data_IF_687240812331
#
_entry.id   IF_687240812331
#
_cell.length_a   1.000
_cell.length_b   1.000
_cell.length_c   1.000
_cell.angle_alpha   90.00
_cell.angle_beta   90.00
_cell.angle_gamma   90.00
#
_symmetry.space_group_name_H-M   'P 1'
#
loop_
_entity.id
_entity.type
_entity.pdbx_description
1 polymer ?
#
# COMPACT_ATOMS: atom_id res chain seq x y z
N UNK A 1 -33.00 63.07 -59.81
CA UNK A 1 -31.68 63.45 -58.86
C UNK A 1 -31.89 62.26 -57.74
N UNK A 2 -31.86 61.31 -57.66
CA UNK A 2 -32.13 60.02 -56.88
C UNK A 2 -30.66 59.72 -56.20
N UNK A 3 -31.04 60.18 -54.91
CA UNK A 3 -29.45 59.86 -53.98
C UNK A 3 -29.66 57.61 -52.93
N UNK A 4 -29.12 57.05 -54.01
CA UNK A 4 -28.95 55.75 -53.36
C UNK A 4 -28.05 55.41 -52.26
N UNK A 5 -28.89 55.30 -50.97
CA UNK A 5 -28.22 54.68 -49.84
C UNK A 5 -27.54 53.64 -50.20
N UNK A 6 -26.12 53.08 -50.01
CA UNK A 6 -25.69 51.91 -49.64
C UNK A 6 -25.85 51.28 -48.61
N UNK A 7 -26.40 50.38 -47.98
CA UNK A 7 -26.24 49.76 -46.83
C UNK A 7 -25.13 48.76 -46.39
N UNK A 8 -23.94 48.68 -45.88
CA UNK A 8 -23.24 48.62 -45.62
C UNK A 8 -23.98 47.29 -44.49
N UNK A 9 -23.69 46.15 -44.70
CA UNK A 9 -23.45 44.65 -44.34
C UNK A 9 -22.60 44.77 -43.05
N UNK A 10 -22.28 44.79 -41.79
CA UNK A 10 -21.65 44.41 -40.92
C UNK A 10 -21.27 43.16 -40.88
N UNK A 11 -20.19 41.95 -41.09
CA UNK A 11 -19.88 41.03 -40.46
C UNK A 11 -19.56 41.01 -39.15
N UNK A 12 -20.20 40.30 -38.24
CA UNK A 12 -19.86 39.99 -37.26
C UNK A 12 -19.17 38.75 -36.91
N UNK A 13 -17.92 38.90 -36.41
CA UNK A 13 -16.74 37.71 -36.33
C UNK A 13 -17.50 37.43 -35.17
N UNK A 14 -18.34 36.13 -35.13
CA UNK A 14 -17.98 35.53 -33.55
C UNK A 14 -16.94 34.77 -33.71
N UNK A 15 -16.08 35.12 -32.25
CA UNK A 15 -14.62 34.52 -31.60
C UNK A 15 -15.80 33.54 -30.78
N UNK A 16 -15.48 32.34 -31.25
CA UNK A 16 -15.35 30.82 -30.26
C UNK A 16 -14.27 30.92 -29.70
N UNK A 17 -15.26 31.32 -28.24
CA UNK A 17 -13.51 31.12 -27.49
C UNK A 17 -13.96 29.78 -26.73
N UNK A 18 -13.00 29.25 -27.18
CA UNK A 18 -12.81 27.46 -26.83
C UNK A 18 -12.52 27.52 -25.08
N UNK A 19 -13.13 27.26 -24.90
CA UNK A 19 -12.64 26.53 -23.03
C UNK A 19 -11.91 25.33 -23.11
N UNK A 20 -10.93 25.78 -22.79
CA UNK A 20 -9.76 24.45 -22.62
C UNK A 20 -10.21 24.45 -21.26
N UNK A 21 -11.08 23.18 -21.00
CA UNK A 21 -11.06 21.99 -19.95
C UNK A 21 -9.52 21.91 -19.84
N UNK A 22 -9.02 22.44 -18.94
CA UNK A 22 -7.73 21.91 -18.25
C UNK A 22 -8.23 20.69 -17.37
N UNK A 23 -7.97 19.45 -17.85
CA UNK A 23 -8.40 18.40 -17.04
C UNK A 23 -7.08 18.37 -16.43
N UNK A 24 -7.01 18.78 -15.01
CA UNK A 24 -5.95 18.92 -14.26
C UNK A 24 -5.61 17.38 -13.46
N UNK A 25 -5.18 16.64 -14.28
CA UNK A 25 -4.78 15.36 -13.77
C UNK A 25 -4.82 15.50 -12.32
N UNK A 26 -5.23 14.65 -11.42
CA UNK A 26 -4.92 14.61 -9.84
C UNK A 26 -3.16 14.01 -10.04
N UNK A 27 -2.30 14.48 -8.67
CA UNK A 27 -1.06 14.54 -9.20
C UNK A 27 -1.05 12.57 -8.65
N UNK A 28 0.28 12.20 -8.66
CA UNK A 28 0.48 10.79 -8.03
C UNK A 28 -0.44 10.41 -7.09
N UNK A 29 -0.80 9.41 -6.78
CA UNK A 29 -1.39 9.08 -5.49
C UNK A 29 0.21 8.51 -4.64
N UNK A 30 0.26 8.99 -3.76
CA UNK A 30 1.43 8.70 -2.63
C UNK A 30 0.95 7.77 -1.73
N UNK A 31 1.64 6.62 -2.24
CA UNK A 31 1.55 5.08 -1.22
C UNK A 31 2.55 4.71 -0.40
N UNK A 32 2.26 4.94 1.27
CA UNK A 32 3.33 4.57 1.75
C UNK A 32 3.33 3.15 2.52
N UNK A 33 4.36 2.56 1.84
CA UNK A 33 4.24 0.82 1.92
C UNK A 33 4.80 0.67 3.32
N UNK A 34 4.32 0.60 4.70
CA UNK A 34 4.81 0.59 5.52
C UNK A 34 4.98 -0.82 6.66
N UNK A 35 5.99 -1.33 6.63
CA UNK A 35 6.73 -2.51 7.38
C UNK A 35 7.61 -2.79 8.07
N UNK A 36 8.15 -4.20 7.59
CA UNK A 36 9.58 -4.80 7.98
C UNK A 36 10.36 -5.20 7.21
N UNK A 37 11.01 -6.16 7.50
CA UNK A 37 11.95 -6.72 6.23
C UNK A 37 11.29 -7.29 4.73
N UNK A 38 10.31 -7.42 4.64
CA UNK A 38 9.52 -8.19 3.66
C UNK A 38 9.31 -7.10 2.46
N UNK A 39 8.94 -6.21 3.11
CA UNK A 39 8.62 -4.53 2.26
C UNK A 39 9.94 -3.44 1.79
N UNK A 40 11.01 -4.03 3.02
CA UNK A 40 12.29 -3.33 2.64
C UNK A 40 12.86 -3.95 1.74
N UNK A 41 13.09 -5.14 1.30
CA UNK A 41 13.73 -6.24 0.36
C UNK A 41 14.54 -6.47 0.88
N UNK A 42 14.97 -6.98 1.99
CA UNK A 42 16.16 -7.15 2.69
C UNK A 42 16.50 -8.70 2.13
N UNK A 43 18.14 -9.15 1.87
CA UNK A 43 18.58 -9.60 1.15
C UNK A 43 19.24 -9.35 0.13
N UNK A 44 17.81 -8.62 -0.76
CA UNK A 44 17.94 -8.13 -2.47
C UNK A 44 18.92 -6.87 -2.91
N UNK A 45 19.15 -7.31 -3.59
CA UNK A 45 18.95 -5.96 -4.92
C UNK A 45 18.10 -4.94 -4.91
N UNK A 46 18.42 -3.37 -4.51
CA UNK A 46 16.96 -2.62 -4.66
C UNK A 46 16.31 -2.39 -5.97
N UNK A 47 16.38 -3.80 -6.89
CA UNK A 47 15.28 -3.37 -7.86
C UNK A 47 14.55 -4.70 -8.19
N UNK A 48 14.46 -5.80 -7.22
CA UNK A 48 14.79 -6.89 -6.94
C UNK A 48 13.40 -6.91 -5.55
N UNK A 49 13.60 -5.85 -5.12
CA UNK A 49 12.60 -5.67 -3.53
C UNK A 49 11.51 -5.69 -4.04
N UNK A 50 10.85 -6.05 -2.90
CA UNK A 50 8.80 -5.57 -2.76
C UNK A 50 8.40 -4.43 -3.58
N UNK A 51 8.99 -3.20 -3.04
CA UNK A 51 8.32 -2.19 -3.48
C UNK A 51 9.07 -1.41 -4.92
N UNK A 52 9.82 -1.91 -5.33
CA UNK A 52 10.96 -1.82 -6.51
C UNK A 52 9.63 -2.32 -7.72
N UNK A 53 9.83 -3.97 -7.40
CA UNK A 53 8.79 -4.68 -8.19
C UNK A 53 7.04 -4.02 -8.11
N UNK A 54 6.89 -3.68 -6.94
CA UNK A 54 5.29 -3.27 -7.03
C UNK A 54 5.10 -2.04 -7.80
N UNK A 55 6.16 -1.27 -7.47
CA UNK A 55 6.26 0.12 -8.17
C UNK A 55 5.89 -0.26 -9.98
N UNK A 56 6.90 -1.02 -10.46
CA UNK A 56 7.12 -1.57 -11.87
C UNK A 56 6.13 -2.00 -12.65
N UNK A 57 5.19 -2.75 -11.52
CA UNK A 57 3.98 -3.59 -11.83
C UNK A 57 2.73 -2.74 -12.01
N UNK A 58 2.99 -1.82 -10.92
CA UNK A 58 1.48 -0.66 -10.82
C UNK A 58 1.96 0.40 -12.03
N UNK A 59 3.07 0.46 -12.61
CA UNK A 59 3.41 1.99 -13.66
C UNK A 59 3.40 0.75 -15.03
N UNK A 60 2.98 -0.71 -15.37
CA UNK A 60 2.81 -1.10 -16.02
C UNK A 60 1.29 -1.22 -16.37
N UNK A 61 0.68 -1.12 -15.73
CA UNK A 61 -0.76 -0.84 -15.61
C UNK A 61 -1.30 0.86 -15.89
N UNK A 62 -0.58 1.61 -16.14
CA UNK A 62 -0.60 2.62 -16.05
C UNK A 62 -0.67 3.17 -15.12
N UNK A 63 -1.17 3.10 -13.79
CA UNK A 63 -1.36 3.94 -12.42
C UNK A 63 -0.05 4.55 -12.26
N UNK A 64 -0.89 5.69 -12.17
CA UNK A 64 0.38 7.21 -11.33
C UNK A 64 0.22 6.90 -9.88
N UNK A 65 1.58 6.11 -9.28
CA UNK A 65 2.06 6.15 -8.11
C UNK A 65 3.29 6.82 -7.32
N UNK A 66 3.40 7.27 -6.21
CA UNK A 66 4.76 7.10 -5.98
C UNK A 66 4.29 6.63 -4.33
N UNK A 67 5.94 5.52 -4.22
CA UNK A 67 5.41 4.68 -3.30
C UNK A 67 6.57 5.55 -2.21
N UNK A 68 6.15 5.65 -0.81
CA UNK A 68 6.67 6.17 -0.12
C UNK A 68 7.38 5.27 1.16
N UNK A 69 8.83 4.90 0.83
CA UNK A 69 9.43 3.82 1.65
C UNK A 69 9.40 3.93 3.63
N UNK A 70 8.41 3.00 3.67
CA UNK A 70 8.53 2.88 4.90
C UNK A 70 8.63 1.34 6.00
N UNK A 71 9.47 1.11 5.14
CA UNK A 71 10.07 -0.49 5.38
C UNK A 71 11.08 -0.61 6.40
N UNK A 72 11.16 -0.73 7.54
CA UNK A 72 12.59 -1.09 8.42
C UNK A 72 12.69 -3.18 9.24
N UNK A 73 14.26 -3.30 8.32
CA UNK A 73 13.85 -4.43 8.45
C UNK A 73 13.96 -4.51 10.21
N UNK A 74 13.28 -6.07 10.87
CA UNK A 74 13.41 -6.37 11.84
C UNK A 74 12.45 -5.68 13.00
N UNK A 75 11.71 -4.51 11.85
CA UNK A 75 10.75 -4.35 13.35
C UNK A 75 9.74 -4.98 13.27
N UNK A 76 9.16 -4.86 14.67
CA UNK A 76 7.86 -5.28 15.68
C UNK A 76 6.78 -4.49 15.13
N UNK A 77 5.51 -4.56 15.22
CA UNK A 77 4.46 -4.22 15.77
C UNK A 77 4.63 -2.61 16.83
N UNK A 78 5.50 -2.97 17.40
CA UNK A 78 6.01 -1.95 18.63
C UNK A 78 6.72 -1.00 18.14
N UNK A 79 7.59 -1.18 17.32
CA UNK A 79 8.41 -0.22 16.76
C UNK A 79 8.14 0.41 15.79
N UNK A 80 7.06 -0.69 14.79
CA UNK A 80 6.44 0.33 13.91
C UNK A 80 5.15 1.28 14.35
N UNK A 81 4.58 1.22 15.50
CA UNK A 81 3.58 1.89 16.27
C UNK A 81 4.48 3.33 16.56
N UNK A 82 5.99 2.80 17.09
CA UNK A 82 6.85 4.31 17.24
C UNK A 82 7.41 5.20 16.32
N UNK A 83 7.58 4.76 15.43
CA UNK A 83 7.80 5.53 14.59
C UNK A 83 6.99 6.18 13.34
N UNK A 84 5.47 5.64 13.17
CA UNK A 84 4.42 5.76 12.27
C UNK A 84 4.38 7.29 12.38
N UNK A 85 4.19 8.50 13.35
CA UNK A 85 4.21 9.54 12.77
C UNK A 85 5.27 10.07 12.05
N UNK A 86 6.57 9.29 12.08
CA UNK A 86 7.41 10.10 11.33
C UNK A 86 7.54 9.85 10.15
N UNK A 87 6.72 8.62 9.74
CA UNK A 87 6.30 7.78 8.36
C UNK A 87 5.08 8.89 7.74
N UNK A 88 4.30 9.11 8.15
CA UNK A 88 3.37 9.96 8.12
C UNK A 88 3.39 11.20 7.99
N UNK A 89 4.65 11.79 8.59
CA UNK A 89 5.17 13.56 8.20
C UNK A 89 5.26 13.50 6.29
N UNK A 90 5.19 12.25 6.02
CA UNK A 90 5.64 12.62 4.14
C UNK A 90 4.17 12.58 3.51
N UNK A 91 3.16 12.85 3.96
CA UNK A 91 1.94 12.40 3.83
C UNK A 91 1.11 11.80 2.88
N UNK A 92 1.24 10.68 3.11
CA UNK A 92 0.44 9.41 1.76
C UNK A 92 -1.00 9.94 1.71
N UNK A 93 -1.41 9.64 0.73
CA UNK A 93 -3.15 9.61 0.50
C UNK A 93 -3.15 8.13 0.75
N UNK A 94 -2.74 7.13 0.89
CA UNK A 94 -2.87 5.69 1.59
C UNK A 94 -1.77 4.92 1.63
N UNK A 95 -2.25 3.71 2.94
CA UNK A 95 -1.40 2.87 3.57
C UNK A 95 -1.24 1.60 3.03
N UNK A 96 -0.35 0.95 2.72
CA UNK A 96 0.36 -0.33 2.70
C UNK A 96 0.96 -0.89 4.12
N UNK A 97 -0.07 -1.81 5.20
CA UNK A 97 0.42 -1.90 6.35
C UNK A 97 0.74 -3.36 6.15
N UNK A 98 2.16 -3.91 6.42
CA UNK A 98 2.37 -4.85 6.72
C UNK A 98 3.44 -5.33 8.01
N UNK A 99 3.03 -5.75 8.75
CA UNK A 99 3.97 -5.74 10.31
C UNK A 99 3.32 -7.03 11.13
N UNK A 100 4.21 -7.76 12.06
CA UNK A 100 3.87 -8.49 12.90
C UNK A 100 4.57 -10.02 12.72
N UNK A 101 5.42 -10.36 11.41
CA UNK A 101 6.29 -11.06 11.15
C UNK A 101 7.25 -11.15 12.29
N UNK A 102 8.04 -10.22 12.72
CA UNK A 102 9.19 -10.44 14.05
C UNK A 102 8.53 -10.48 15.60
N UNK A 103 6.81 -9.99 15.58
CA UNK A 103 6.47 -10.26 16.77
C UNK A 103 6.02 -12.04 17.05
N UNK A 104 5.68 -12.28 15.90
CA UNK A 104 5.93 -13.90 16.00
C UNK A 104 7.02 -14.33 16.02
N UNK A 105 8.03 -14.38 15.31
CA UNK A 105 9.51 -14.89 15.38
C UNK A 105 9.95 -14.63 16.42
N UNK A 106 9.91 -13.60 17.41
CA UNK A 106 10.24 -13.62 18.78
C UNK A 106 9.22 -13.83 19.95
N UNK A 107 7.81 -14.66 19.36
CA UNK A 107 6.81 -15.15 20.41
C UNK A 107 6.15 -14.11 21.24
N UNK A 108 6.15 -12.92 20.77
CA UNK A 108 5.41 -11.57 21.34
C UNK A 108 4.14 -12.19 21.88
N UNK A 109 3.91 -11.74 23.17
CA UNK A 109 2.05 -11.82 23.39
C UNK A 109 1.24 -11.60 21.94
N UNK A 110 0.34 -12.53 21.49
CA UNK A 110 -0.15 -12.00 20.60
C UNK A 110 -1.47 -10.34 21.01
N UNK A 111 -1.75 -10.43 22.06
CA UNK A 111 -2.25 -9.31 22.58
C UNK A 111 -1.45 -8.30 22.49
N UNK A 112 -0.48 -8.28 22.66
CA UNK A 112 0.55 -6.92 22.34
C UNK A 112 0.41 -6.36 20.84
N UNK A 113 0.51 -7.47 20.14
CA UNK A 113 0.82 -6.97 18.48
C UNK A 113 -0.97 -6.73 18.19
N UNK A 114 -1.47 -7.16 18.86
CA UNK A 114 -3.14 -6.26 19.54
C UNK A 114 -3.63 -5.10 19.48
N UNK A 115 -3.03 -4.91 20.08
CA UNK A 115 -3.00 -3.34 20.72
C UNK A 115 -1.99 -2.56 19.86
N UNK A 116 -1.08 -2.69 19.80
CA UNK A 116 -0.04 -2.55 18.72
C UNK A 116 -0.64 -1.48 17.18
N UNK A 117 -1.71 -2.83 17.11
CA UNK A 117 -1.80 -2.74 15.42
C UNK A 117 -3.49 -2.33 15.31
N UNK A 118 -3.57 -2.05 16.71
CA UNK A 118 -5.12 -1.49 17.49
C UNK A 118 -4.78 0.32 17.19
N UNK A 119 -3.60 0.83 17.93
CA UNK A 119 -3.22 1.87 17.79
C UNK A 119 -2.73 2.25 16.61
N UNK A 120 -1.99 1.80 15.62
CA UNK A 120 -1.62 2.17 14.27
C UNK A 120 -2.72 2.18 13.14
N UNK A 121 -4.03 1.40 13.31
CA UNK A 121 -5.10 1.31 12.77
C UNK A 121 -5.88 2.87 12.91
N UNK A 122 -6.00 3.25 14.15
CA UNK A 122 -6.26 4.32 14.72
C UNK A 122 -5.82 5.50 14.20
N UNK A 123 -4.79 5.45 14.47
CA UNK A 123 -3.93 6.89 14.53
C UNK A 123 -4.15 7.14 12.57
N UNK A 124 -4.37 5.72 11.82
CA UNK A 124 -4.46 5.72 10.31
C UNK A 124 -6.09 6.04 9.51
N UNK A 125 -7.02 5.79 10.84
CA UNK A 125 -8.50 6.19 10.88
C UNK A 125 -8.77 7.79 10.93
N UNK A 126 -7.75 8.09 12.02
CA UNK A 126 -7.65 9.55 12.35
C UNK A 126 -7.51 10.16 10.85
N UNK A 127 -5.90 9.93 10.32
CA UNK A 127 -6.03 11.08 9.43
C UNK A 127 -7.03 10.75 7.88
N UNK A 128 -8.21 9.93 8.54
CA UNK A 128 -9.10 9.30 7.64
C UNK A 128 -8.16 9.16 5.56
N UNK A 129 -6.69 7.65 6.63
CA UNK A 129 -6.70 6.88 5.59
C UNK A 129 -6.41 5.90 5.15
N UNK A 130 -7.10 5.51 4.13
CA UNK A 130 -7.49 3.74 3.34
C UNK A 130 -6.03 3.40 3.63
N UNK A 131 -6.69 1.74 3.93
CA UNK A 131 -5.50 0.75 4.29
C UNK A 131 -6.06 -0.38 3.85
N UNK A 132 -4.75 -0.96 3.08
CA UNK A 132 -4.72 -2.49 2.62
C UNK A 132 -3.60 -3.08 3.56
N UNK A 133 -4.19 -3.89 4.87
CA UNK A 133 -3.31 -4.36 5.68
C UNK A 133 -3.17 -5.77 5.41
N UNK A 134 -1.93 -6.71 5.40
CA UNK A 134 -1.60 -7.63 5.44
C UNK A 134 -1.52 -8.58 6.59
N UNK A 135 -2.23 -9.98 6.53
CA UNK A 135 -2.37 -10.83 8.00
C UNK A 135 -1.02 -11.35 8.04
N UNK A 136 -0.47 -11.94 8.86
CA UNK A 136 0.76 -12.97 9.07
C UNK A 136 0.62 -14.03 9.62
N UNK A 137 0.98 -15.08 9.66
CA UNK A 137 1.19 -16.19 10.10
C UNK A 137 2.26 -16.50 11.20
N UNK A 138 2.30 -17.30 12.70
CA UNK A 138 3.04 -17.61 13.24
C UNK A 138 3.60 -18.87 12.83
N UNK A 139 4.75 -19.01 13.01
CA UNK A 139 6.01 -20.52 12.91
C UNK A 139 5.66 -21.55 13.29
N UNK A 140 5.14 -22.46 13.19
CA UNK A 140 4.74 -23.71 13.60
C UNK A 140 5.23 -24.20 15.05
N UNK A 141 6.23 -24.25 15.01
CA UNK A 141 7.10 -24.25 16.41
C UNK A 141 6.45 -23.82 17.87
N UNK A 142 5.32 -22.82 17.65
CA UNK A 142 5.29 -21.66 18.53
C UNK A 142 3.93 -22.42 18.90
N UNK A 143 3.74 -23.49 18.48
CA UNK A 143 2.81 -24.38 18.77
C UNK A 143 1.30 -23.69 18.48
N UNK A 144 0.14 -24.80 18.70
CA UNK A 144 -1.04 -24.35 17.85
C UNK A 144 -2.00 -23.57 18.89
N UNK A 145 -2.16 -23.48 19.91
CA UNK A 145 -2.63 -22.36 20.65
C UNK A 145 -1.94 -20.71 20.26
N UNK A 146 -0.89 -20.69 20.02
CA UNK A 146 0.00 -19.33 19.86
C UNK A 146 -0.55 -18.84 18.24
N UNK A 147 -0.44 -20.07 17.28
CA UNK A 147 -0.58 -19.37 16.07
C UNK A 147 -2.50 -18.77 15.98
N UNK A 148 -3.27 -19.37 16.56
CA UNK A 148 -4.96 -19.62 16.70
C UNK A 148 -4.95 -18.17 17.10
N UNK A 149 -4.62 -17.95 18.23
CA UNK A 149 -4.66 -17.01 19.08
C UNK A 149 -4.05 -15.55 18.00
N UNK A 150 -2.54 -15.57 17.18
CA UNK A 150 -2.28 -14.93 16.86
C UNK A 150 -2.68 -14.69 14.93
N UNK A 151 -3.66 -15.38 14.37
CA UNK A 151 -4.45 -15.16 13.92
C UNK A 151 -5.36 -14.42 14.13
N UNK A 152 -6.36 -14.68 15.02
CA UNK A 152 -7.51 -13.90 16.07
C UNK A 152 -7.17 -12.39 15.59
N UNK A 153 -5.93 -12.52 16.07
CA UNK A 153 -5.49 -11.00 15.85
C UNK A 153 -5.75 -10.25 14.46
N UNK A 154 -5.09 -10.61 13.68
CA UNK A 154 -5.50 -10.13 11.85
C UNK A 154 -6.84 -10.46 11.99
N UNK A 155 -7.67 -11.30 12.01
CA UNK A 155 -9.48 -11.64 11.64
C UNK A 155 -9.87 -10.98 12.45
N UNK A 156 -9.90 -10.18 13.30
CA UNK A 156 -10.67 -9.29 14.29
C UNK A 156 -9.80 -7.73 13.42
N UNK A 157 -9.06 -7.75 13.39
CA UNK A 157 -8.55 -6.37 12.76
C UNK A 157 -9.01 -5.70 11.38
N UNK A 158 -8.67 -6.88 10.68
CA UNK A 158 -9.42 -7.18 9.12
C UNK A 158 -11.49 -6.45 9.40
N UNK A 159 -11.67 -6.66 10.11
CA UNK A 159 -13.10 -6.24 10.31
C UNK A 159 -13.34 -4.24 10.32
N UNK A 160 -12.49 -4.07 10.42
CA UNK A 160 -12.75 -2.73 10.90
C UNK A 160 -12.82 -1.81 9.45
N UNK A 161 -14.05 -0.73 9.78
CA UNK A 161 -14.58 0.29 8.48
C UNK A 161 -13.06 0.81 7.79
N UNK A 162 -12.94 0.86 6.34
CA UNK A 162 -11.96 1.09 5.93
C UNK A 162 -11.26 0.68 5.82
N UNK A 163 -10.30 -0.86 6.38
CA UNK A 163 -9.26 -1.74 6.14
C UNK A 163 -9.96 -2.81 5.09
N UNK A 164 -9.02 -3.26 3.78
CA UNK A 164 -8.69 -3.80 2.89
C UNK A 164 -8.13 -4.58 3.47
N UNK A 165 -8.32 -6.29 3.57
CA UNK A 165 -7.64 -7.12 4.09
C UNK A 165 -6.89 -8.14 3.38
N UNK A 166 -5.77 -8.24 2.97
CA UNK A 166 -4.90 -9.72 2.95
C UNK A 166 -4.89 -10.83 3.58
N UNK A 167 -5.12 -11.80 3.97
CA UNK A 167 -5.02 -12.78 5.20
C UNK A 167 -3.88 -13.21 5.16
N UNK A 168 -3.04 -13.55 4.31
CA UNK A 168 -1.58 -13.48 4.56
C UNK A 168 -0.30 -13.59 3.36
N UNK A 169 0.55 -12.38 3.80
CA UNK A 169 1.31 -11.39 2.74
C UNK A 169 2.22 -12.93 1.88
N UNK A 170 2.99 -13.66 3.08
CA UNK A 170 3.49 -14.43 1.92
C UNK A 170 3.05 -15.75 1.79
N UNK A 171 1.89 -15.93 1.14
CA UNK A 171 0.43 -17.46 0.50
C UNK A 171 1.27 -17.44 -0.89
N UNK A 172 1.64 -18.91 -0.85
CA UNK A 172 2.57 -19.37 -1.42
C UNK A 172 3.91 -19.27 -1.66
N UNK A 173 4.38 -18.34 -1.02
CA UNK A 173 5.98 -18.36 -0.54
C UNK A 173 6.37 -18.67 0.05
N UNK A 174 6.12 -18.86 1.59
CA UNK A 174 6.12 -18.96 3.06
C UNK A 174 6.73 -20.62 3.02
N UNK A 175 7.54 -21.25 3.25
CA UNK A 175 8.19 -22.43 3.39
C UNK A 175 8.55 -23.66 1.77
N UNK A 176 8.86 -22.00 0.87
CA UNK A 176 9.00 -22.71 -0.34
C UNK A 176 10.42 -22.39 -1.04
N UNK A 177 11.47 -23.47 -0.90
CA UNK A 177 12.79 -23.12 -0.84
C UNK A 177 12.92 -22.54 -1.88
N UNK A 178 12.17 -22.86 -3.02
CA UNK A 178 12.60 -21.84 -4.47
C UNK A 178 11.95 -20.87 -4.11
N UNK A 179 11.30 -20.45 -3.44
CA UNK A 179 10.90 -19.14 -3.72
C UNK A 179 11.16 -18.27 -2.58
N UNK A 180 12.30 -18.52 -1.78
CA UNK A 180 13.08 -18.12 0.31
C UNK A 180 14.29 -17.85 -0.32
N UNK A 181 15.07 -17.11 0.19
CA UNK A 181 16.63 -16.47 0.42
C UNK A 181 16.89 -17.97 1.18
N UNK A 182 18.68 -18.33 1.12
CA UNK A 182 18.79 -19.20 2.16
C UNK A 182 18.58 -19.25 3.91
N UNK A 183 18.19 -18.69 4.41
CA UNK A 183 17.37 -18.45 5.99
C UNK A 183 15.85 -18.66 5.66
N UNK A 184 15.37 -19.30 4.52
CA UNK A 184 14.32 -19.76 4.77
C UNK A 184 13.14 -19.19 5.34
N UNK A 185 13.14 -18.01 5.28
CA UNK A 185 12.09 -16.42 5.81
C UNK A 185 12.61 -15.47 5.06
N UNK A 186 13.10 -14.94 4.44
CA UNK A 186 12.45 -14.22 3.72
C UNK A 186 12.75 -14.38 1.80
N UNK A 187 11.76 -13.44 0.98
CA UNK A 187 11.41 -14.43 -0.42
C UNK A 187 12.58 -13.62 -1.04
N UNK A 188 13.01 -14.82 -1.92
CA UNK A 188 14.21 -14.38 -2.82
C UNK A 188 13.24 -13.58 -4.42
N UNK A 189 13.97 -13.23 -5.65
CA UNK A 189 13.63 -12.35 -6.02
C UNK A 189 12.28 -13.36 -7.00
N UNK A 190 12.05 -13.97 -7.15
CA UNK A 190 11.06 -15.03 -7.68
C UNK A 190 10.17 -15.07 -6.80
N UNK A 191 10.41 -15.13 -5.42
CA UNK A 191 9.33 -15.28 -4.57
C UNK A 191 8.69 -13.88 -4.35
N UNK A 192 9.81 -12.35 -4.30
CA UNK A 192 8.97 -10.97 -4.52
C UNK A 192 8.09 -10.98 -5.62
N UNK A 193 8.23 -11.36 -7.00
CA UNK A 193 7.50 -11.62 -8.24
C UNK A 193 5.89 -12.05 -7.84
N UNK A 194 5.98 -13.27 -6.88
CA UNK A 194 5.22 -13.69 -6.99
C UNK A 194 4.22 -13.11 -5.81
N UNK A 195 4.47 -12.62 -4.82
CA UNK A 195 3.68 -11.60 -3.78
C UNK A 195 3.43 -10.59 -4.41
N UNK A 196 3.98 -9.74 -5.16
CA UNK A 196 3.08 -8.74 -5.85
C UNK A 196 2.53 -8.90 -6.99
N UNK A 197 2.17 -10.13 -7.90
CA UNK A 197 1.39 -10.51 -8.65
C UNK A 197 0.39 -10.75 -7.57
N UNK A 198 0.10 -11.46 -6.58
CA UNK A 198 -0.84 -11.85 -5.69
C UNK A 198 -1.50 -10.42 -5.03
N UNK A 199 -1.04 -9.70 -4.40
CA UNK A 199 -1.32 -8.50 -3.92
C UNK A 199 -1.45 -7.33 -4.85
N UNK A 200 -1.26 -7.09 -6.15
CA UNK A 200 -1.16 -5.77 -6.79
C UNK A 200 -2.91 -5.87 -6.83
N UNK A 201 -3.73 -6.78 -6.99
CA UNK A 201 -5.44 -6.67 -7.04
C UNK A 201 -5.98 -5.84 -6.10
N UNK A 202 -5.27 -6.29 -4.14
CA UNK A 202 -5.64 -5.89 -3.43
C UNK A 202 -5.11 -3.97 -3.38
N UNK A 203 -4.13 -3.77 -3.88
CA UNK A 203 -3.23 -2.55 -3.83
C UNK A 203 -4.11 -1.48 -4.84
N UNK A 204 -4.90 -1.89 -5.74
CA UNK A 204 -5.29 -1.34 -7.24
C UNK A 204 -6.38 -1.23 -6.41
N UNK A 205 -7.36 -1.98 -5.98
CA UNK A 205 -8.28 -1.55 -4.96
C UNK A 205 -8.15 -0.79 -4.09
N UNK A 206 -6.78 -0.68 -3.10
CA UNK A 206 -6.74 0.62 -2.28
C UNK A 206 -6.53 1.70 -2.71
N UNK A 207 -5.63 1.87 -3.80
CA UNK A 207 -5.82 3.01 -4.88
C UNK A 207 -7.19 3.53 -5.35
N UNK A 208 -7.81 2.95 -5.75
CA UNK A 208 -9.70 3.48 -5.95
C UNK A 208 -10.37 3.75 -4.93
N UNK A 209 -9.78 4.07 -3.64
CA UNK A 209 -10.26 4.40 -2.69
C UNK A 209 -9.99 6.22 -2.41
N UNK A 210 -8.92 6.34 -2.74
CA UNK A 210 -8.12 8.11 -2.57
C UNK A 210 -8.99 8.85 -3.21
N UNK A 211 -9.45 9.78 -2.61
CA UNK A 211 -10.48 10.97 -3.27
C UNK A 211 -11.76 10.54 -3.58
N UNK A 212 -12.01 9.40 -3.05
CA UNK A 212 -13.74 9.41 -2.69
C UNK A 212 -14.41 9.62 -1.21
#
# INVERSE_FOLDING_TARGET
>A
MERRYGVARLRAKVFLLGCLVFSGGAGPVRLLVFGDSLVAGYGLPQADGFQAQLAAALKADGRHVVLLDGGVSGDTTAGGLARLDWALADKPDAVFLELGANDALRGTDPSETDKNLTAILDRLQAEHLPVLMTGMEAPPNLGAAYGAQFRAVFARLAKRPGVIFDPFFLQGVAGNPALNQGDHLHPNAAGVKMEVARIKPAVEALLDRVGK
#
